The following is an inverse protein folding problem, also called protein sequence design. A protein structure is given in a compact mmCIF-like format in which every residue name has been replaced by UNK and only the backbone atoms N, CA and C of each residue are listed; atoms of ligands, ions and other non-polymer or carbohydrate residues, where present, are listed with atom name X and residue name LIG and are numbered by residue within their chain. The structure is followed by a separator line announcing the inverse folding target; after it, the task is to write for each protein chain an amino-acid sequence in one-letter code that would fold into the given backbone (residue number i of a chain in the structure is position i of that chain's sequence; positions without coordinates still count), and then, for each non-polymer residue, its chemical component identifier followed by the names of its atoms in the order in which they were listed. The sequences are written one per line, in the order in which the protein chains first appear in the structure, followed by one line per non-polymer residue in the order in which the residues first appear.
data_IF_029143576553
#
_entry.id   IF_029143576553
#
_cell.length_a   1.000
_cell.length_b   1.000
_cell.length_c   1.000
_cell.angle_alpha   90.00
_cell.angle_beta   90.00
_cell.angle_gamma   90.00
#
_symmetry.space_group_name_H-M   'P 1'
#
loop_
_entity.id
_entity.type
_entity.pdbx_description
1 polymer ?
#
# COMPACT_ATOMS: atom_id res chain seq x y z
N UNK A 1 5.20 -9.07 -3.51
CA UNK A 1 4.15 -10.40 -4.71
C UNK A 1 2.91 -10.32 -4.53
N UNK A 2 2.75 -9.93 -5.59
CA UNK A 2 0.83 -10.09 -5.33
C UNK A 2 0.62 -11.16 -4.91
N UNK A 3 -0.04 -11.99 -3.82
CA UNK A 3 -1.56 -13.17 -3.53
C UNK A 3 -0.98 -14.45 -3.02
N UNK A 4 -1.18 -13.85 -1.73
CA UNK A 4 -1.45 -15.46 -1.12
C UNK A 4 -2.76 -14.91 -0.71
N UNK A 5 -3.40 -14.59 -0.76
CA UNK A 5 -5.22 -13.78 -0.39
C UNK A 5 -5.63 -13.76 -2.18
N UNK A 6 -6.98 -13.90 -2.10
CA UNK A 6 -7.38 -13.88 -3.87
C UNK A 6 -7.90 -11.64 -3.27
N UNK A 7 -7.40 -11.20 -4.21
CA UNK A 7 -8.20 -9.81 -4.30
C UNK A 7 -7.16 -8.73 -3.77
N UNK A 8 -6.18 -9.60 -2.94
CA UNK A 8 -5.33 -8.49 -2.23
C UNK A 8 -4.05 -8.44 -3.18
N UNK A 9 -3.26 -7.32 -2.71
CA UNK A 9 -2.21 -6.63 -3.19
C UNK A 9 -0.86 -7.08 -1.76
N UNK A 10 0.39 -7.26 -1.93
CA UNK A 10 1.38 -7.56 -1.08
C UNK A 10 2.57 -6.55 -1.87
N UNK A 11 2.68 -5.62 -0.83
CA UNK A 11 3.77 -4.49 -0.91
C UNK A 11 5.06 -5.04 0.12
N UNK A 12 6.50 -4.88 0.01
CA UNK A 12 7.28 -4.91 0.67
C UNK A 12 8.51 -3.76 0.83
N UNK A 13 8.37 -2.92 1.81
CA UNK A 13 9.35 -1.64 2.20
C UNK A 13 10.20 -1.74 2.86
N UNK A 14 11.52 -1.26 2.57
CA UNK A 14 12.23 -0.52 4.29
C UNK A 14 12.34 0.64 4.78
N UNK A 15 12.03 1.07 5.86
CA UNK A 15 11.82 1.74 6.57
C UNK A 15 12.83 2.09 7.36
N UNK A 16 12.97 3.57 7.69
CA UNK A 16 13.78 4.20 8.44
C UNK A 16 13.22 4.97 9.56
N UNK A 17 13.60 4.50 10.84
CA UNK A 17 12.83 5.07 11.81
C UNK A 17 13.97 5.94 12.81
N UNK A 18 13.46 7.42 13.35
CA UNK A 18 14.31 8.26 14.27
C UNK A 18 13.44 7.95 15.63
N UNK A 19 13.55 7.30 16.09
CA UNK A 19 13.01 7.15 17.66
C UNK A 19 13.38 7.89 19.00
N UNK A 20 12.75 9.14 19.05
CA UNK A 20 13.57 9.89 20.50
C UNK A 20 12.21 9.33 21.95
N UNK A 21 13.34 8.92 23.14
CA UNK A 21 12.55 9.31 23.89
C UNK A 21 13.46 10.17 25.46
N UNK A 22 12.97 10.54 26.79
CA UNK A 22 13.33 10.96 27.39
C UNK A 22 14.56 10.53 27.95
N UNK A 23 15.34 9.21 27.92
CA UNK A 23 16.64 9.05 27.93
C UNK A 23 17.49 9.35 26.62
N UNK A 24 17.09 9.26 25.58
CA UNK A 24 17.49 9.71 24.61
C UNK A 24 16.97 8.92 23.01
N UNK A 25 17.95 9.22 22.15
CA UNK A 25 17.58 8.79 20.00
C UNK A 25 18.00 7.47 19.99
N UNK A 26 17.42 6.87 19.44
CA UNK A 26 17.59 5.95 18.76
C UNK A 26 17.40 5.41 17.28
N UNK A 27 18.26 5.14 16.35
CA UNK A 27 17.76 4.93 14.80
C UNK A 27 17.66 3.25 14.48
N UNK A 28 16.91 3.18 13.79
CA UNK A 28 16.04 1.90 13.69
C UNK A 28 16.23 1.71 11.93
N UNK A 29 16.24 0.30 11.58
CA UNK A 29 15.69 -0.08 9.90
C UNK A 29 14.87 -0.42 9.85
N UNK A 30 13.56 -1.12 9.53
CA UNK A 30 12.72 -1.92 9.43
C UNK A 30 12.16 -2.68 8.35
N UNK A 31 12.41 -4.05 7.82
CA UNK A 31 11.64 -4.61 6.87
C UNK A 31 10.13 -5.04 7.07
N UNK A 32 9.53 -4.52 6.19
CA UNK A 32 7.99 -4.62 6.48
C UNK A 32 7.30 -5.22 4.98
N UNK A 33 6.52 -6.09 5.55
CA UNK A 33 5.28 -7.08 4.23
C UNK A 33 4.51 -6.28 4.45
N UNK A 34 3.81 -5.72 3.64
CA UNK A 34 2.32 -5.41 4.05
C UNK A 34 1.32 -5.56 2.85
N UNK A 35 -0.16 -5.86 3.39
CA UNK A 35 -1.00 -6.20 2.37
C UNK A 35 -2.08 -4.64 2.21
N UNK A 36 -3.09 -4.82 1.09
CA UNK A 36 -3.91 -4.23 0.93
C UNK A 36 -5.10 -4.42 0.05
N UNK A 37 -5.98 -3.90 0.29
CA UNK A 37 -7.17 -4.04 -1.20
C UNK A 37 -7.03 -3.01 -2.24
N UNK A 38 -6.79 -3.64 -3.28
CA UNK A 38 -6.92 -2.70 -4.52
C UNK A 38 -8.11 -2.13 -4.52
N UNK A 39 -8.85 -0.63 -5.09
CA UNK A 39 -9.85 -0.11 -5.03
C UNK A 39 -9.71 0.76 -6.27
N UNK A 40 -10.54 0.77 -7.39
CA UNK A 40 -11.25 1.32 -7.96
C UNK A 40 -12.10 2.46 -7.95
N UNK A 41 -11.61 4.00 -7.99
CA UNK A 41 -12.20 4.85 -8.01
C UNK A 41 -12.57 5.70 -9.76
N UNK A 42 -13.70 5.31 -10.38
CA UNK A 42 -14.05 5.45 -11.25
C UNK A 42 -14.16 7.28 -11.58
N UNK A 43 -14.86 8.04 -10.19
CA UNK A 43 -14.75 9.64 -10.73
C UNK A 43 -13.32 10.15 -10.51
N UNK A 44 -12.20 9.60 -10.49
CA UNK A 44 -10.80 9.94 -10.19
C UNK A 44 -10.01 9.15 -11.16
N UNK A 45 -10.59 8.32 -12.03
CA UNK A 45 -9.95 7.92 -12.71
C UNK A 45 -8.70 6.86 -12.14
N UNK A 46 -8.45 6.35 -10.43
CA UNK A 46 -7.62 5.90 -9.63
C UNK A 46 -7.56 4.48 -9.08
N UNK A 47 -6.02 4.53 -8.74
CA UNK A 47 -6.67 2.51 -7.89
C UNK A 47 -6.03 3.45 -6.69
N UNK A 48 -6.61 3.21 -5.72
CA UNK A 48 -6.15 3.39 -4.41
C UNK A 48 -5.98 1.91 -3.65
N UNK A 49 -5.26 1.57 -2.32
CA UNK A 49 -4.60 0.51 -1.88
C UNK A 49 -5.71 0.59 -0.25
N UNK A 50 -6.72 0.57 -0.35
CA UNK A 50 -7.24 0.33 0.98
C UNK A 50 -6.93 -0.91 1.50
N UNK A 51 -7.15 -0.35 3.33
CA UNK A 51 -7.13 -1.38 4.25
C UNK A 51 -5.50 -1.73 4.31
N UNK A 52 -4.54 -0.61 4.00
CA UNK A 52 -3.28 -1.33 4.40
C UNK A 52 -2.77 -1.40 5.72
N UNK A 53 -2.05 -2.77 5.60
CA UNK A 53 -2.18 -3.07 6.96
C UNK A 53 -0.62 -3.97 7.32
N UNK A 54 -0.01 -3.55 8.12
CA UNK A 54 1.14 -4.40 8.20
C UNK A 54 1.25 -5.79 8.92
N UNK A 55 1.36 -7.23 7.58
CA UNK A 55 1.31 -8.54 7.89
C UNK A 55 2.69 -9.17 8.83
N UNK A 56 3.73 -8.82 8.13
CA UNK A 56 5.33 -8.69 8.65
C UNK A 56 6.26 -7.76 8.82
N UNK A 57 7.06 -7.42 9.98
CA UNK A 57 7.69 -6.50 10.50
C UNK A 57 9.12 -6.93 11.03
N UNK A 58 10.26 -6.58 10.58
CA UNK A 58 11.44 -7.25 11.60
C UNK A 58 11.92 -5.24 11.69
N UNK A 59 12.70 -5.13 12.88
CA UNK A 59 13.55 -4.24 13.18
C UNK A 59 14.51 -4.45 13.29
N UNK A 60 15.66 -3.68 13.59
CA UNK A 60 17.02 -3.73 13.42
C UNK A 60 17.74 -2.21 14.05
N UNK A 61 17.86 -2.23 15.50
CA UNK A 61 18.32 -3.48 16.33
C UNK A 61 17.14 -3.88 16.87
N UNK A 62 17.15 -5.39 17.51
CA UNK A 62 16.40 -6.35 17.68
C UNK A 62 15.82 -6.29 18.80
N UNK A 63 16.26 -4.90 19.99
CA UNK A 63 16.08 -4.69 21.44
C UNK A 63 14.97 -3.59 21.12
N UNK A 64 14.67 -3.02 19.53
CA UNK A 64 13.31 -1.84 19.04
C UNK A 64 12.31 -3.02 18.86
N UNK A 65 11.96 -3.93 18.67
CA UNK A 65 11.12 -5.02 18.15
C UNK A 65 9.61 -4.83 19.14
N UNK A 66 10.01 -4.88 20.46
CA UNK A 66 8.88 -4.50 21.47
C UNK A 66 8.26 -3.20 21.07
N UNK A 67 8.75 -2.04 21.34
CA UNK A 67 8.92 -1.01 21.22
C UNK A 67 8.01 -0.70 19.72
N UNK A 68 8.47 -1.12 18.53
CA UNK A 68 7.43 -1.57 17.26
C UNK A 68 6.09 -2.29 17.74
N UNK A 69 6.43 -3.52 18.13
CA UNK A 69 5.06 -4.11 18.82
C UNK A 69 3.87 -3.12 19.18
N UNK A 70 4.31 -2.06 19.95
CA UNK A 70 3.27 -0.72 20.43
C UNK A 70 3.24 -0.19 19.52
N UNK A 71 3.71 0.07 18.64
CA UNK A 71 3.53 0.97 18.01
C UNK A 71 2.61 0.98 16.71
N UNK A 72 2.16 -0.42 16.14
CA UNK A 72 2.02 -1.35 15.35
C UNK A 72 0.70 -0.68 15.12
N UNK A 73 -0.31 -0.67 15.91
CA UNK A 73 -1.53 0.00 15.64
C UNK A 73 -1.64 1.57 15.12
N UNK A 74 -1.03 2.39 15.88
CA UNK A 74 -0.50 3.78 15.16
C UNK A 74 0.10 3.82 13.75
N UNK A 75 0.93 2.61 13.76
CA UNK A 75 1.31 2.64 11.86
C UNK A 75 0.65 2.30 11.46
N UNK A 76 -0.56 1.16 11.14
CA UNK A 76 -1.26 0.43 10.49
C UNK A 76 -2.39 1.76 10.41
N UNK A 77 -2.76 2.25 11.39
CA UNK A 77 -3.45 3.78 11.16
C UNK A 77 -3.31 4.99 10.64
N UNK A 78 -1.85 5.17 10.33
CA UNK A 78 -1.18 6.26 9.86
C UNK A 78 -0.92 5.56 7.98
N UNK A 79 -0.91 3.99 8.02
CA UNK A 79 -0.80 3.46 6.65
C UNK A 79 -2.02 3.77 5.79
N UNK A 80 -3.11 3.32 6.39
CA UNK A 80 -4.86 3.40 6.16
C UNK A 80 -5.23 4.86 5.82
N UNK A 81 -4.68 5.85 6.38
CA UNK A 81 -5.61 6.73 6.88
C UNK A 81 -4.21 7.89 5.11
N UNK A 82 -2.97 7.71 5.36
CA UNK A 82 -2.17 7.99 3.69
C UNK A 82 -2.46 7.06 2.52
N UNK A 83 -2.99 5.92 2.48
CA UNK A 83 -2.83 5.15 0.64
C UNK A 83 -4.52 5.48 0.64
N UNK A 84 -5.35 5.43 1.67
CA UNK A 84 -7.10 6.18 1.74
C UNK A 84 -6.87 7.46 0.84
N UNK A 85 -6.18 8.34 0.72
CA UNK A 85 -6.26 9.87 0.20
C UNK A 85 -5.25 9.40 -0.67
N UNK A 86 -4.46 9.18 -1.05
CA UNK A 86 -2.76 9.18 -1.90
C UNK A 86 -3.38 7.37 -2.84
N UNK A 87 -3.59 7.86 -4.50
CA UNK A 87 -3.91 6.93 -5.15
C UNK A 87 -2.18 6.26 -5.52
N UNK A 88 -2.33 5.29 -5.49
CA UNK A 88 -1.38 4.19 -5.94
C UNK A 88 -0.68 4.07 -7.42
N UNK A 89 -2.01 4.26 -8.32
CA UNK A 89 -2.02 4.88 -9.45
C UNK A 89 -3.21 5.18 -10.04
N UNK A 90 -2.98 6.73 -11.42
CA UNK A 90 -3.75 7.19 -11.65
C UNK A 90 -3.78 7.65 -13.27
N UNK A 91 -4.70 7.42 -13.77
CA UNK A 91 -4.84 6.95 -15.28
C UNK A 91 -5.01 8.25 -16.02
N UNK A 92 -4.04 8.29 -17.36
CA UNK A 92 -3.87 9.14 -18.06
C UNK A 92 -4.09 9.14 -19.16
N UNK A 93 -4.80 10.58 -19.35
CA UNK A 93 -5.62 10.57 -20.90
C UNK A 93 -4.54 10.90 -22.11
N UNK A 94 -3.56 11.02 -21.66
CA UNK A 94 -2.04 12.02 -22.24
C UNK A 94 -0.73 10.64 -22.60
N UNK A 95 -0.77 9.73 -21.66
CA UNK A 95 -0.11 8.37 -21.74
C UNK A 95 -0.25 7.13 -22.94
N UNK A 96 -1.53 7.04 -23.34
CA UNK A 96 -1.93 6.23 -24.13
C UNK A 96 -2.89 5.58 -24.17
N UNK A 97 -3.47 5.33 -25.72
CA UNK A 97 -4.42 5.13 -26.03
C UNK A 97 -5.32 4.61 -25.11
N UNK A 98 -4.30 3.41 -24.31
CA UNK A 98 -5.20 2.14 -23.92
C UNK A 98 -5.68 2.85 -22.13
N UNK A 99 -4.74 3.91 -22.00
CA UNK A 99 -4.87 4.19 -20.88
C UNK A 99 -6.13 5.42 -20.85
N UNK A 100 -6.20 6.62 -21.47
CA UNK A 100 -7.09 7.19 -22.02
C UNK A 100 -8.64 6.41 -22.21
N UNK A 101 -8.72 5.21 -23.06
CA UNK A 101 -10.24 4.48 -22.96
C UNK A 101 -10.29 3.70 -21.36
N UNK A 102 -9.43 3.09 -20.79
CA UNK A 102 -9.12 2.90 -19.58
C UNK A 102 -10.04 3.52 -18.82
N UNK A 103 -9.59 5.14 -18.78
CA UNK A 103 -10.41 6.11 -17.85
C UNK A 103 -11.94 6.53 -18.16
N UNK A 104 -12.25 6.35 -19.66
CA UNK A 104 -13.25 6.18 -20.06
C UNK A 104 -14.40 5.55 -19.94
N UNK A 105 -13.80 4.07 -19.74
CA UNK A 105 -14.86 3.33 -19.54
C UNK A 105 -14.27 2.25 -18.61
N UNK A 106 -13.15 2.31 -17.72
CA UNK A 106 -13.20 1.34 -16.46
C UNK A 106 -14.55 1.42 -15.64
N UNK A 107 -15.28 0.14 -15.53
CA UNK A 107 -15.98 -0.32 -14.38
C UNK A 107 -15.97 -0.51 -13.13
N UNK A 108 -14.33 -0.94 -13.41
CA UNK A 108 -13.91 -1.69 -12.09
C UNK A 108 -12.58 -2.17 -12.30
N UNK A 109 -11.38 -2.59 -11.24
CA UNK A 109 -10.57 -3.52 -11.13
C UNK A 109 -10.91 -5.34 -11.29
N UNK A 110 -9.91 -6.01 -11.91
CA UNK A 110 -9.68 -7.29 -11.15
C UNK A 110 -8.29 -7.32 -10.98
N UNK A 111 -8.06 -8.03 -9.97
CA UNK A 111 -6.52 -8.32 -9.37
C UNK A 111 -6.03 -9.87 -9.84
N UNK A 112 -5.09 -9.87 -10.56
CA UNK A 112 -4.97 -10.75 -11.17
C UNK A 112 -3.27 -11.75 -10.11
N UNK A 113 -2.80 -12.67 -10.05
CA UNK A 113 -1.62 -12.84 -9.63
C UNK A 113 -0.34 -11.82 -10.86
N UNK A 114 0.13 -10.26 -9.74
CA UNK A 114 1.67 -9.76 -10.66
C UNK A 114 0.64 -8.80 -11.59
N UNK A 115 -0.64 -8.65 -11.50
CA UNK A 115 -1.30 -7.64 -12.31
C UNK A 115 -2.26 -7.15 -11.95
N UNK A 116 -2.84 -5.73 -11.89
CA UNK A 116 -4.47 -5.46 -11.75
C UNK A 116 -4.61 -5.12 -13.39
N UNK A 117 -6.04 -5.80 -13.50
CA UNK A 117 -6.51 -5.17 -15.11
C UNK A 117 -7.56 -4.62 -14.89
N UNK A 118 -7.34 -3.97 -16.01
CA UNK A 118 -8.89 -2.97 -15.98
C UNK A 118 -9.86 -3.34 -17.15
N UNK A 119 -10.79 -4.07 -17.00
CA UNK A 119 -11.82 -4.17 -18.34
C UNK A 119 -12.52 -3.63 -18.97
N UNK A 120 -12.47 -3.46 -20.05
CA UNK A 120 -13.18 -2.64 -21.10
C UNK A 120 -14.78 -3.30 -21.46
N UNK A 121 -14.45 -4.42 -21.50
CA UNK A 121 -16.20 -5.49 -21.31
C UNK A 121 -16.26 -6.38 -20.34
N UNK A 122 -17.60 -6.55 -20.14
CA UNK A 122 -17.94 -7.53 -18.70
C UNK A 122 -17.36 -8.91 -19.70
#
# INVERSE_FOLDING_TARGET
MVGEEPNKVTLTGDARLDMNSLFGSQKATMKLKLKALPVFNKEKGAIYLQEMEVVDATVTPEKMQSVLQTLLPYLNQSLRNYFNQQPAYVLREDSSKGEALAKRFAKGIEVKPGEIVIPFTN
#
